data_IF_945465272654
#
_entry.id   IF_945465272654
#
_cell.length_a   1.000
_cell.length_b   1.000
_cell.length_c   1.000
_cell.angle_alpha   90.00
_cell.angle_beta   90.00
_cell.angle_gamma   90.00
#
_symmetry.space_group_name_H-M   'P 1'
#
loop_
_entity.id
_entity.type
_entity.pdbx_description
1 polymer ?
#
# COMPACT_ATOMS: atom_id res chain seq x y z
N UNK A 1 29.64 -17.01 -3.14
CA UNK A 1 29.20 -15.89 -1.86
C UNK A 1 27.93 -16.19 -1.08
N UNK A 2 26.92 -15.35 -1.93
CA UNK A 2 25.69 -15.16 -1.44
C UNK A 2 25.25 -16.73 -1.71
N UNK A 3 24.94 -16.83 -3.17
CA UNK A 3 24.52 -18.21 -3.59
C UNK A 3 25.02 -19.55 -2.74
N UNK A 4 26.20 -19.48 -2.68
CA UNK A 4 27.20 -20.49 -2.03
C UNK A 4 26.45 -20.32 0.01
N UNK A 5 26.06 -19.85 0.48
CA UNK A 5 25.26 -19.30 1.86
C UNK A 5 26.97 -19.51 2.92
N UNK A 6 28.18 -18.44 2.08
CA UNK A 6 29.18 -17.42 2.45
C UNK A 6 28.70 -16.25 3.26
N UNK A 7 28.02 -16.58 4.29
CA UNK A 7 27.44 -15.08 4.94
C UNK A 7 28.71 -14.34 5.24
N UNK A 8 28.92 -14.31 6.18
CA UNK A 8 30.33 -13.73 6.81
C UNK A 8 31.37 -13.08 5.55
N UNK A 9 31.79 -13.27 5.11
CA UNK A 9 32.56 -13.07 3.45
C UNK A 9 31.35 -12.21 2.35
N UNK A 10 30.41 -12.90 2.42
CA UNK A 10 29.30 -11.79 1.41
C UNK A 10 29.15 -10.54 2.22
N UNK A 11 29.00 -10.49 3.68
CA UNK A 11 28.27 -9.10 4.27
C UNK A 11 29.72 -8.33 4.58
N UNK A 12 30.98 -9.73 4.44
CA UNK A 12 32.47 -8.12 4.75
C UNK A 12 32.19 -7.68 3.37
N UNK A 13 31.94 -8.09 2.54
CA UNK A 13 31.86 -7.34 0.66
C UNK A 13 31.05 -6.52 0.33
N UNK A 14 29.89 -6.46 1.22
CA UNK A 14 28.88 -5.69 0.64
C UNK A 14 28.84 -4.10 0.74
N UNK A 15 28.56 -3.62 -0.53
CA UNK A 15 28.59 -2.01 -0.50
C UNK A 15 26.85 -2.12 -0.25
N UNK A 16 26.46 -0.67 0.41
CA UNK A 16 25.28 -0.34 0.54
C UNK A 16 25.03 -0.38 -0.94
N UNK A 17 23.35 -0.67 -1.28
CA UNK A 17 22.54 -0.62 -2.52
C UNK A 17 21.82 -0.27 -2.62
N UNK A 18 20.97 0.97 -3.47
CA UNK A 18 19.53 1.08 -4.07
C UNK A 18 19.11 -0.16 -4.15
N UNK A 19 19.73 -1.30 -5.07
CA UNK A 19 18.59 -2.44 -5.52
C UNK A 19 17.74 -2.95 -4.36
N UNK A 20 16.87 -3.22 -4.41
CA UNK A 20 16.10 -4.09 -3.42
C UNK A 20 16.39 -5.86 -3.55
N UNK A 21 16.97 -6.23 -4.43
CA UNK A 21 17.64 -6.85 -4.75
C UNK A 21 18.54 -8.01 -3.92
N UNK A 22 20.28 -6.63 -3.70
CA UNK A 22 20.41 -6.57 -2.84
C UNK A 22 20.53 -6.16 -1.45
N UNK A 23 19.52 -5.46 -1.09
CA UNK A 23 18.87 -5.13 0.09
C UNK A 23 18.50 -6.51 0.85
N UNK A 24 17.48 -7.25 -0.07
CA UNK A 24 17.18 -8.36 0.69
C UNK A 24 18.47 -9.41 0.99
N UNK A 25 19.17 -9.76 0.27
CA UNK A 25 20.10 -10.77 0.16
C UNK A 25 21.38 -9.90 1.15
N UNK A 26 21.53 -8.79 1.51
CA UNK A 26 22.11 -8.37 2.89
C UNK A 26 21.27 -8.66 3.86
N UNK A 27 20.24 -8.54 4.19
CA UNK A 27 19.46 -8.97 5.47
C UNK A 27 19.13 -10.29 5.69
N UNK A 28 19.43 -11.06 4.18
CA UNK A 28 18.92 -12.38 4.36
C UNK A 28 20.30 -13.15 4.95
N UNK A 29 21.44 -12.58 4.68
CA UNK A 29 22.63 -12.84 4.83
C UNK A 29 23.02 -12.21 6.12
N UNK A 30 22.74 -11.36 6.95
CA UNK A 30 22.66 -10.74 8.75
C UNK A 30 21.82 -11.80 9.49
N UNK A 31 19.98 -12.31 9.00
CA UNK A 31 19.73 -12.89 9.45
C UNK A 31 20.31 -14.04 9.97
N UNK A 32 21.36 -14.91 8.42
CA UNK A 32 21.74 -16.45 9.18
C UNK A 32 22.46 -16.26 9.71
N UNK A 33 23.25 -14.73 10.33
CA UNK A 33 24.92 -14.69 10.87
C UNK A 33 24.18 -14.84 12.53
N UNK A 34 22.84 -14.68 12.80
CA UNK A 34 22.13 -14.59 13.89
C UNK A 34 21.47 -13.39 14.09
N UNK A 35 21.94 -12.16 13.73
CA UNK A 35 21.43 -10.83 13.69
C UNK A 35 20.01 -10.50 12.70
N UNK A 36 19.24 -11.85 14.22
CA UNK A 36 17.72 -11.88 13.01
C UNK A 36 16.74 -10.45 13.36
N UNK A 37 16.98 -10.10 14.49
CA UNK A 37 15.97 -8.14 15.07
C UNK A 37 16.46 -7.60 14.06
N UNK A 38 17.80 -7.22 14.07
CA UNK A 38 18.46 -6.48 13.13
C UNK A 38 17.88 -6.69 11.31
N UNK A 39 17.80 -7.77 10.95
CA UNK A 39 17.41 -7.89 9.69
C UNK A 39 16.22 -8.04 9.17
N UNK A 40 14.73 -8.31 10.70
CA UNK A 40 13.74 -8.01 10.44
C UNK A 40 13.46 -6.25 10.50
N UNK A 41 14.07 -6.00 11.41
CA UNK A 41 13.75 -4.38 11.64
C UNK A 41 14.12 -3.39 10.43
N UNK A 42 15.45 -3.89 9.68
CA UNK A 42 15.64 -3.32 8.13
C UNK A 42 14.78 -3.68 7.10
N UNK A 43 14.17 -4.65 7.04
CA UNK A 43 12.94 -5.70 6.27
C UNK A 43 11.83 -4.17 6.68
N UNK A 44 11.48 -3.47 7.05
CA UNK A 44 10.30 -2.87 7.21
C UNK A 44 10.82 -1.51 6.20
N UNK A 45 11.99 -1.17 5.85
CA UNK A 45 12.02 -0.16 4.57
C UNK A 45 11.97 -1.06 3.18
N UNK A 46 12.13 -2.20 3.32
CA UNK A 46 12.24 -3.16 2.25
C UNK A 46 11.01 -3.53 1.86
N UNK A 47 9.90 -3.67 2.69
CA UNK A 47 8.63 -3.96 2.74
C UNK A 47 7.69 -2.85 2.41
N UNK A 48 8.27 -1.57 2.56
CA UNK A 48 7.14 -0.81 1.77
C UNK A 48 7.72 0.12 1.06
N UNK A 49 6.70 -0.81 -0.03
CA UNK A 49 6.91 -0.29 -1.69
C UNK A 49 5.56 -1.12 -2.57
N UNK A 50 5.15 -0.04 -3.52
CA UNK A 50 4.25 -0.27 -4.11
C UNK A 50 4.32 -1.43 -5.18
N UNK A 51 5.13 -1.80 -5.11
CA UNK A 51 5.58 -3.13 -6.32
C UNK A 51 6.06 -4.47 -5.73
N UNK A 52 5.69 -5.45 -6.39
CA UNK A 52 5.93 -6.81 -6.37
C UNK A 52 8.10 -6.72 -5.72
N UNK A 53 8.72 -7.60 -5.34
CA UNK A 53 9.91 -7.39 -4.40
C UNK A 53 10.28 -8.68 -5.48
N UNK A 54 11.39 -8.31 -5.46
CA UNK A 54 12.25 -9.51 -6.21
C UNK A 54 12.18 -10.79 -5.64
N UNK A 55 12.20 -11.73 -6.24
CA UNK A 55 12.33 -13.05 -5.96
C UNK A 55 13.45 -13.92 -4.68
N UNK A 56 14.87 -13.24 -4.60
CA UNK A 56 15.58 -13.01 -3.85
C UNK A 56 15.09 -12.41 -2.33
N UNK A 57 14.32 -11.28 -2.02
CA UNK A 57 13.61 -11.40 -1.15
C UNK A 57 12.54 -12.42 -0.19
N UNK A 58 12.17 -14.13 -0.92
CA UNK A 58 11.11 -14.16 -0.48
C UNK A 58 11.39 -15.03 0.93
N UNK A 59 12.93 -15.48 0.56
CA UNK A 59 13.50 -15.91 2.28
C UNK A 59 13.32 -15.08 3.36
N UNK A 60 14.07 -14.01 2.99
CA UNK A 60 13.48 -12.72 3.76
C UNK A 60 11.96 -11.97 4.36
N UNK A 61 10.99 -12.35 3.25
CA UNK A 61 9.74 -12.08 3.57
C UNK A 61 9.39 -12.87 4.32
N UNK A 62 9.26 -14.30 3.91
CA UNK A 62 8.76 -15.34 4.99
C UNK A 62 8.79 -14.87 5.88
N UNK A 63 10.19 -14.93 6.56
CA UNK A 63 10.31 -14.56 8.05
C UNK A 63 10.39 -13.43 8.62
N UNK A 64 10.19 -12.52 7.88
CA UNK A 64 9.45 -10.71 8.11
C UNK A 64 7.88 -10.70 8.41
N UNK A 65 7.23 -11.65 7.50
CA UNK A 65 5.44 -11.82 7.62
C UNK A 65 5.19 -12.79 8.93
N UNK A 66 5.99 -13.35 9.52
CA UNK A 66 5.84 -14.20 10.65
C UNK A 66 6.48 -13.74 11.84
N UNK A 67 7.01 -12.46 12.01
CA UNK A 67 7.95 -12.12 13.11
C UNK A 67 6.27 -10.97 13.43
N UNK A 68 6.88 -10.43 14.59
CA UNK A 68 6.47 -8.93 14.84
C UNK A 68 6.52 -7.86 14.73
N UNK A 69 7.40 -7.76 13.56
CA UNK A 69 8.18 -6.79 12.82
C UNK A 69 7.20 -6.38 12.53
N UNK A 70 6.30 -7.22 11.51
CA UNK A 70 5.03 -7.25 10.29
C UNK A 70 3.50 -6.32 10.95
N UNK A 71 3.41 -5.35 11.38
CA UNK A 71 2.30 -5.14 12.13
C UNK A 71 1.31 -4.44 11.00
N UNK A 72 0.03 -4.37 11.49
CA UNK A 72 -1.27 -4.18 11.00
C UNK A 72 -0.74 -2.90 10.06
N UNK A 73 -0.51 -2.09 10.05
CA UNK A 73 0.01 -0.51 9.93
C UNK A 73 0.54 -0.57 8.82
N UNK A 74 1.70 -1.54 8.64
CA UNK A 74 2.49 -1.72 7.48
C UNK A 74 2.08 -2.78 6.54
N UNK A 75 1.03 -3.56 6.94
CA UNK A 75 0.10 -3.70 5.99
C UNK A 75 -0.59 -3.10 5.43
N UNK A 76 -1.27 -2.45 5.78
CA UNK A 76 -2.09 -1.58 5.07
C UNK A 76 -1.79 -0.02 4.35
N UNK A 77 -0.19 0.26 5.18
CA UNK A 77 0.58 1.05 4.24
C UNK A 77 0.68 0.18 2.70
N UNK A 78 1.93 -0.93 2.94
CA UNK A 78 2.15 -1.47 1.36
C UNK A 78 0.59 -1.71 0.97
N UNK A 79 -0.29 -1.86 1.32
CA UNK A 79 -1.93 -1.96 0.64
C UNK A 79 -1.94 -0.61 -0.45
N UNK A 80 -2.03 0.35 0.38
CA UNK A 80 -2.27 1.55 -0.54
C UNK A 80 -1.33 1.87 -1.10
N UNK A 81 0.06 1.56 -1.65
CA UNK A 81 1.19 1.84 -2.03
C UNK A 81 1.09 0.98 -3.36
N UNK A 82 0.39 -0.37 -3.13
CA UNK A 82 -0.01 -0.94 -4.41
C UNK A 82 -0.88 -0.49 -5.25
N UNK A 83 -1.90 -0.36 -4.21
CA UNK A 83 -3.31 0.15 -4.90
C UNK A 83 -3.01 1.70 -5.51
N UNK A 84 -2.19 2.73 -5.13
CA UNK A 84 -1.68 3.78 -5.67
C UNK A 84 -0.53 3.07 -7.35
N UNK A 85 0.05 1.88 -7.29
CA UNK A 85 0.85 1.61 -8.03
C UNK A 85 0.65 0.90 -9.00
N UNK A 86 -1.07 0.64 -8.91
CA UNK A 86 -1.87 0.20 -9.45
C UNK A 86 -1.59 -1.39 -9.86
N UNK A 87 -0.54 -2.07 -8.72
CA UNK A 87 -0.67 -3.11 -8.15
C UNK A 87 -1.67 -4.33 -7.78
N UNK A 88 -2.80 -4.44 -8.63
CA UNK A 88 -3.41 -4.94 -7.75
C UNK A 88 -3.77 -6.27 -7.40
N UNK A 89 -2.90 -7.36 -8.24
CA UNK A 89 -3.05 -8.36 -7.33
C UNK A 89 -2.44 -8.58 -5.85
N UNK A 90 -0.88 -7.71 -6.05
CA UNK A 90 -0.56 -6.87 -4.78
C UNK A 90 -1.27 -6.92 -3.60
N UNK A 91 -1.96 -5.96 -4.15
CA UNK A 91 -2.96 -5.27 -3.30
C UNK A 91 -3.91 -6.33 -2.43
N UNK A 92 -4.60 -7.06 -3.38
CA UNK A 92 -5.61 -8.25 -3.02
C UNK A 92 -4.92 -9.13 -2.05
N UNK A 93 -4.04 -9.45 -2.40
CA UNK A 93 -3.03 -10.07 -1.28
C UNK A 93 -2.90 -9.70 -0.05
N UNK A 94 -2.62 -8.29 -0.02
CA UNK A 94 -2.61 -7.63 1.47
C UNK A 94 -3.36 -7.52 2.10
N UNK A 95 -4.46 -7.18 1.33
CA UNK A 95 -5.85 -7.33 1.92
C UNK A 95 -6.52 -8.70 2.44
N UNK A 96 -6.29 -9.84 2.41
CA UNK A 96 -6.50 -10.73 2.81
C UNK A 96 -5.50 -10.91 3.82
N UNK A 97 -4.39 -9.76 4.36
CA UNK A 97 -3.77 -10.28 5.46
C UNK A 97 -4.10 -9.27 6.47
N UNK A 98 -4.83 -8.25 6.67
CA UNK A 98 -5.74 -7.35 7.27
C UNK A 98 -6.35 -8.14 8.69
N UNK A 99 -6.31 -8.21 9.33
CA UNK A 99 -6.85 -9.14 10.61
C UNK A 99 -8.34 -8.30 11.39
N UNK A 100 -7.97 -7.26 11.08
CA UNK A 100 -9.04 -5.97 11.87
C UNK A 100 -10.51 -5.85 10.34
N UNK A 101 -11.68 -6.47 10.48
CA UNK A 101 -12.72 -6.74 10.23
C UNK A 101 -13.04 -5.36 9.41
N UNK A 102 -12.89 -3.89 9.81
CA UNK A 102 -13.19 -2.61 9.49
C UNK A 102 -12.29 -2.68 8.47
N UNK A 103 -10.77 -2.97 9.07
CA UNK A 103 -9.93 -2.42 7.91
C UNK A 103 -9.73 -3.33 6.81
N UNK A 104 -10.13 -4.22 6.54
CA UNK A 104 -9.84 -5.42 5.41
C UNK A 104 -11.48 -4.59 4.76
N UNK A 105 -12.58 -4.94 5.07
CA UNK A 105 -13.96 -4.05 4.44
C UNK A 105 -13.18 -2.78 3.76
N UNK A 106 -12.85 -2.21 4.38
CA UNK A 106 -12.14 -0.66 3.35
C UNK A 106 -11.04 -0.74 2.69
N UNK A 107 -10.30 -2.06 2.69
CA UNK A 107 -9.45 -2.63 1.90
C UNK A 107 -9.99 -3.16 0.52
N UNK A 108 -11.11 -3.77 1.24
CA UNK A 108 -11.57 -4.51 -0.61
C UNK A 108 -12.89 -3.40 -1.16
N UNK A 109 -13.23 -2.74 -0.47
CA UNK A 109 -14.05 -1.46 -0.75
C UNK A 109 -12.89 -0.75 -1.74
N UNK A 110 -11.82 0.11 -1.24
CA UNK A 110 -10.57 0.26 -2.16
C UNK A 110 -10.21 -0.53 -3.63
N UNK A 111 -10.80 -1.76 -3.20
CA UNK A 111 -10.07 -2.62 -4.67
C UNK A 111 -11.52 -2.69 -5.80
N UNK A 112 -12.60 -2.78 -5.14
CA UNK A 112 -13.61 -2.59 -5.90
C UNK A 112 -13.96 -1.35 -6.44
N UNK A 113 -13.11 0.06 -5.80
CA UNK A 113 -13.42 1.57 -6.60
C UNK A 113 -12.47 1.81 -7.10
N UNK A 114 -10.98 1.13 -7.28
CA UNK A 114 -9.94 1.16 -8.34
C UNK A 114 -10.69 0.37 -9.46
N UNK A 115 -11.37 -0.18 -9.56
CA UNK A 115 -11.91 -1.15 -10.99
C UNK A 115 -13.17 -0.24 -11.81
N UNK A 116 -13.74 -0.06 -10.61
CA UNK A 116 -15.19 1.23 -10.92
C UNK A 116 -15.21 2.28 -10.26
N UNK A 117 -14.58 3.65 -10.56
CA UNK A 117 -14.66 4.66 -9.82
C UNK A 117 -16.18 5.62 -9.60
N UNK A 118 -17.22 4.55 -10.40
CA UNK A 118 -18.73 5.40 -10.60
C UNK A 118 -19.12 4.34 -9.13
N UNK A 119 -18.56 3.71 -8.69
CA UNK A 119 -18.83 3.06 -7.05
C UNK A 119 -19.32 4.37 -6.12
N UNK A 120 -18.90 5.62 -6.50
CA UNK A 120 -18.58 6.60 -5.61
C UNK A 120 -20.12 7.32 -5.42
N UNK A 121 -20.96 7.20 -6.57
CA UNK A 121 -21.77 8.12 -7.07
C UNK A 121 -22.92 6.88 -6.27
N UNK A 122 -23.43 5.99 -5.81
CA UNK A 122 -23.72 4.79 -5.07
C UNK A 122 -23.65 5.59 -3.22
N UNK A 123 -25.15 5.62 -2.94
CA UNK A 123 -24.79 5.82 -1.17
C UNK A 123 -24.97 4.83 -0.62
N UNK A 124 -25.08 3.59 -1.45
CA UNK A 124 -24.43 2.34 -0.67
C UNK A 124 -23.26 1.58 -0.43
N UNK A 125 -22.15 2.36 -1.05
CA UNK A 125 -21.05 2.25 -1.27
C UNK A 125 -20.20 2.02 0.08
N UNK A 126 -20.70 3.16 0.73
CA UNK A 126 -19.51 4.01 1.85
C UNK A 126 -20.62 3.09 3.06
N UNK A 127 -21.64 2.35 3.09
CA UNK A 127 -22.38 1.70 4.14
C UNK A 127 -21.52 0.85 4.85
N UNK A 128 -20.84 1.30 6.11
CA UNK A 128 -20.16 0.63 7.25
C UNK A 128 -18.75 0.55 6.75
N UNK A 129 -18.49 1.46 6.11
CA UNK A 129 -16.96 2.06 5.87
C UNK A 129 -16.72 3.19 6.85
N UNK A 130 -15.49 3.21 7.80
CA UNK A 130 -15.19 4.55 8.12
C UNK A 130 -14.87 5.51 7.81
N UNK A 131 -15.12 6.58 7.93
CA UNK A 131 -15.49 7.94 7.73
C UNK A 131 -13.72 8.37 6.94
N UNK A 132 -13.01 8.06 8.00
CA UNK A 132 -11.45 8.07 7.71
C UNK A 132 -10.88 7.62 6.75
N UNK A 133 -11.44 6.63 6.09
CA UNK A 133 -11.11 5.96 5.16
C UNK A 133 -12.16 6.53 3.88
N UNK A 134 -12.98 6.91 3.86
CA UNK A 134 -13.86 7.64 2.49
C UNK A 134 -13.09 8.81 1.96
N UNK A 135 -13.43 9.61 2.90
CA UNK A 135 -12.60 11.17 2.36
C UNK A 135 -11.13 10.36 1.08
N UNK A 136 -10.16 9.40 1.39
CA UNK A 136 -9.01 8.99 0.72
C UNK A 136 -9.72 8.87 -1.10
N UNK A 137 -11.18 7.57 -0.80
CA UNK A 137 -11.09 7.15 -1.91
C UNK A 137 -11.95 7.84 -2.76
N UNK A 138 -12.87 8.83 -2.40
CA UNK A 138 -13.84 10.03 -2.82
C UNK A 138 -12.63 10.68 -4.18
N UNK A 139 -11.63 10.81 -2.66
CA UNK A 139 -10.57 12.13 -3.88
C UNK A 139 -9.80 10.98 -5.34
N UNK A 140 -9.80 10.34 -4.98
CA UNK A 140 -9.18 9.01 -5.62
C UNK A 140 -10.07 8.81 -7.05
N UNK A 141 -11.75 8.59 -6.64
CA UNK A 141 -12.34 8.76 -7.48
C UNK A 141 -12.49 9.71 -8.37
N UNK A 142 -12.99 11.25 -7.81
CA UNK A 142 -13.16 12.24 -8.42
C UNK A 142 -11.82 12.46 -9.52
N UNK A 143 -10.57 12.66 -8.70
CA UNK A 143 -9.47 12.21 -9.53
C UNK A 143 -9.55 11.26 -10.93
N UNK A 144 -10.36 9.83 -11.04
CA UNK A 144 -10.34 9.28 -12.08
C UNK A 144 -11.56 9.94 -12.88
N UNK A 145 -12.42 10.56 -12.43
CA UNK A 145 -14.06 10.56 -13.15
C UNK A 145 -13.95 11.93 -13.75
N UNK A 146 -13.11 12.99 -13.24
CA UNK A 146 -12.98 14.75 -13.80
C UNK A 146 -12.46 14.57 -15.16
N UNK A 147 -11.70 13.87 -15.72
CA UNK A 147 -11.24 13.95 -17.06
C UNK A 147 -11.61 13.15 -17.80
N UNK A 148 -12.52 11.57 -17.61
CA UNK A 148 -13.70 11.67 -18.02
C UNK A 148 -15.29 12.13 -18.48
N UNK A 149 -15.27 12.73 -17.76
CA UNK A 149 -16.77 13.71 -17.56
C UNK A 149 -17.10 14.85 -16.46
N UNK A 150 -16.59 16.21 -16.65
CA UNK A 150 -16.21 16.72 -16.21
C UNK A 150 -18.00 17.54 -15.44
N UNK A 151 -18.83 17.80 -15.97
CA UNK A 151 -20.15 18.47 -16.05
C UNK A 151 -20.56 17.36 -14.38
N UNK A 152 -20.67 15.93 -14.53
CA UNK A 152 -21.19 15.35 -13.96
C UNK A 152 -20.23 14.94 -12.58
N UNK A 153 -18.77 15.01 -12.83
CA UNK A 153 -18.21 15.23 -11.81
C UNK A 153 -18.20 16.50 -10.62
N UNK A 154 -18.28 17.48 -11.17
CA UNK A 154 -19.13 18.57 -11.22
C UNK A 154 -20.48 18.95 -10.25
N UNK A 155 -21.56 18.38 -10.46
CA UNK A 155 -22.48 18.19 -9.85
C UNK A 155 -22.47 17.06 -8.46
N UNK A 156 -21.72 16.37 -9.11
CA UNK A 156 -21.82 15.02 -7.50
C UNK A 156 -20.53 15.88 -6.69
N UNK A 157 -19.42 16.72 -6.77
CA UNK A 157 -18.66 16.87 -6.29
C UNK A 157 -19.38 18.00 -4.98
N UNK A 158 -20.06 19.21 -5.69
CA UNK A 158 -20.82 20.05 -4.88
C UNK A 158 -22.15 19.43 -4.34
N UNK A 159 -22.58 18.40 -4.22
CA UNK A 159 -23.79 17.45 -3.69
C UNK A 159 -23.13 17.35 -2.29
N UNK A 160 -22.16 16.63 -2.59
CA UNK A 160 -21.92 14.95 -1.70
C UNK A 160 -20.50 15.56 -1.03
N UNK A 161 -19.85 16.33 -1.18
CA UNK A 161 -18.38 16.89 -0.60
C UNK A 161 -18.66 17.28 1.21
N UNK A 162 -19.66 18.12 1.50
CA UNK A 162 -19.73 18.08 3.26
C UNK A 162 -20.19 16.38 3.64
N UNK A 163 -20.71 15.65 2.82
CA UNK A 163 -20.86 14.75 3.72
C UNK A 163 -19.45 13.71 4.07
N UNK A 164 -18.49 13.64 3.58
CA UNK A 164 -17.25 13.39 4.05
C UNK A 164 -16.55 14.04 4.74
N UNK A 165 -15.19 13.73 5.49
CA UNK A 165 -14.71 14.15 6.57
C UNK A 165 -12.97 14.79 5.53
N UNK A 166 -13.53 15.57 4.47
CA UNK A 166 -12.03 15.96 3.48
C UNK A 166 -11.62 17.41 4.14
N UNK A 167 -10.24 16.97 4.17
CA UNK A 167 -9.26 18.40 4.47
C UNK A 167 -9.56 19.55 3.26
N UNK A 168 -9.39 20.55 3.75
CA UNK A 168 -9.53 22.17 2.33
C UNK A 168 -8.09 21.72 1.59
N UNK A 169 -7.27 21.00 1.73
CA UNK A 169 -6.33 20.82 0.92
C UNK A 169 -7.24 20.22 -0.07
N UNK A 170 -7.38 18.66 0.31
CA UNK A 170 -8.20 17.76 -0.78
C UNK A 170 -9.51 18.56 -1.74
N UNK A 171 -10.10 19.15 -0.85
CA UNK A 171 -11.37 20.17 -1.49
C UNK A 171 -10.48 20.87 -2.17
N UNK A 172 -9.56 21.58 -2.16
CA UNK A 172 -8.88 22.62 -3.66
C UNK A 172 -7.93 21.98 -4.12
N UNK A 173 -7.94 20.97 -4.13
CA UNK A 173 -7.27 19.78 -5.34
C UNK A 173 -8.35 19.33 -5.78
N UNK A 174 -9.42 19.07 -5.74
CA UNK A 174 -10.34 18.60 -6.58
C UNK A 174 -10.59 19.50 -7.61
N UNK A 175 -11.23 21.26 -6.68
CA UNK A 175 -11.91 21.60 -7.17
C UNK A 175 -11.36 22.49 -8.16
N UNK A 176 -9.74 22.51 -8.41
CA UNK A 176 -8.90 22.90 -9.14
C UNK A 176 -8.82 21.45 -10.11
N UNK A 177 -8.73 20.63 -10.20
CA UNK A 177 -8.84 19.43 -11.70
C UNK A 177 -10.14 19.46 -11.92
N UNK A 178 -11.53 19.90 -11.39
CA UNK A 178 -12.85 20.50 -12.10
C UNK A 178 -12.73 21.82 -13.26
N UNK A 179 -12.20 22.82 -12.51
CA UNK A 179 -11.57 24.49 -13.44
C UNK A 179 -10.80 24.28 -14.57
#
# INVERSE_FOLDING_TARGET
>A
LYKQGKWDVFVANYKRSKSKQMQCRYNWAEYQRNYKTKALTATQKIWLTGSSLPKDCDRLLEKFTQSSFLTQKLIWQRFMLAVKGRQYSLATYLSKKLTNAQTRKNSEAWLRLVKKPELIYKTDFFQGLSNSGQAEMVVYAMKKLIPADVEHAMGLWGAQKSSFDLTDTQINKIQRAIA
#
